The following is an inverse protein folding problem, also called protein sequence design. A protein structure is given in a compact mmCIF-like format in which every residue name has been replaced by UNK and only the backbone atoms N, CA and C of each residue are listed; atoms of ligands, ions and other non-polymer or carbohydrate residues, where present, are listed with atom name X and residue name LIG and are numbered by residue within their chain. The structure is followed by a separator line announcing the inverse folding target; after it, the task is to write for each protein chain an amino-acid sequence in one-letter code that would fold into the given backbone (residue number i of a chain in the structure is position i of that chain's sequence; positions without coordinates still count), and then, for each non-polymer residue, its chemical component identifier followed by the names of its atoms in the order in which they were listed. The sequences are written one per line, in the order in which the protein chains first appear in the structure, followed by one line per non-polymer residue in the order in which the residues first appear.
data_IF_312859675547
#
_entry.id   IF_312859675547
#
_cell.length_a   1.000
_cell.length_b   1.000
_cell.length_c   1.000
_cell.angle_alpha   90.00
_cell.angle_beta   90.00
_cell.angle_gamma   90.00
#
_symmetry.space_group_name_H-M   'P 1'
#
loop_
_entity.id
_entity.type
_entity.pdbx_description
1 polymer ?
#
# COMPACT_ATOMS: atom_id res chain seq x y z
N UNK A 1 -18.15 21.94 9.97
CA UNK A 1 -18.21 21.09 8.98
C UNK A 1 -16.51 20.52 9.32
N UNK A 2 -17.01 19.51 10.80
CA UNK A 2 -15.34 18.95 11.04
C UNK A 2 -14.40 18.25 9.64
N UNK A 3 -13.48 18.90 9.60
CA UNK A 3 -12.45 17.72 8.34
C UNK A 3 -11.39 16.71 9.46
N UNK A 4 -11.91 15.74 9.18
CA UNK A 4 -11.56 14.45 9.13
C UNK A 4 -9.83 14.46 8.97
N UNK A 5 -8.97 15.00 9.49
CA UNK A 5 -7.64 14.49 9.12
C UNK A 5 -7.29 12.98 9.10
N UNK A 6 -7.26 12.59 7.68
CA UNK A 6 -7.27 10.82 7.65
C UNK A 6 -5.62 10.93 8.64
N UNK A 7 -5.85 10.40 9.92
CA UNK A 7 -4.50 9.89 10.51
C UNK A 7 -3.84 9.12 9.31
N UNK A 8 -2.21 9.28 9.37
CA UNK A 8 -1.16 8.32 9.10
C UNK A 8 -1.67 6.84 9.13
N UNK A 9 -2.17 6.48 8.31
CA UNK A 9 -1.54 4.55 9.16
C UNK A 9 -0.73 3.93 8.48
N UNK A 10 0.08 3.74 9.81
CA UNK A 10 1.62 3.34 9.28
C UNK A 10 1.54 1.97 9.32
N UNK A 11 2.09 1.47 8.22
CA UNK A 11 1.98 0.07 8.23
C UNK A 11 3.36 -0.51 9.42
N UNK A 12 2.31 -1.36 10.54
CA UNK A 12 4.27 -1.94 11.98
C UNK A 12 5.13 -2.62 10.89
N UNK A 13 5.95 -2.47 11.79
CA UNK A 13 7.22 -3.28 10.69
C UNK A 13 7.29 -4.74 11.00
N UNK A 14 6.43 -5.70 11.34
CA UNK A 14 5.99 -6.85 11.58
C UNK A 14 5.16 -6.86 9.74
N UNK A 15 4.59 -6.18 9.55
CA UNK A 15 4.19 -6.30 8.49
C UNK A 15 4.49 -5.89 7.18
N UNK A 16 5.49 -4.92 7.33
CA UNK A 16 6.26 -4.94 6.67
C UNK A 16 7.52 -5.82 6.23
N UNK A 17 7.61 -6.74 7.21
CA UNK A 17 9.13 -8.11 7.21
C UNK A 17 8.18 -9.05 6.53
N UNK A 18 6.84 -9.41 7.11
CA UNK A 18 5.91 -10.36 6.48
C UNK A 18 5.96 -10.10 4.87
N UNK A 19 5.90 -8.88 4.17
CA UNK A 19 5.64 -8.43 2.85
C UNK A 19 6.64 -8.80 1.93
N UNK A 20 7.93 -8.63 2.58
CA UNK A 20 8.98 -8.76 2.13
C UNK A 20 9.44 -10.06 2.04
N UNK A 21 9.64 -10.91 3.05
CA UNK A 21 8.89 -12.36 3.03
C UNK A 21 8.55 -13.18 2.02
N UNK A 22 7.44 -13.17 2.21
CA UNK A 22 6.60 -13.49 1.09
C UNK A 22 6.83 -13.23 -0.57
N UNK A 23 7.29 -11.88 -1.07
CA UNK A 23 7.96 -11.70 -2.15
C UNK A 23 9.42 -12.28 -1.95
N UNK A 24 10.03 -12.17 -1.28
CA UNK A 24 11.67 -12.85 -1.70
C UNK A 24 11.48 -14.04 -1.47
N UNK A 25 10.19 -15.57 -1.23
CA UNK A 25 10.18 -16.96 -1.61
C UNK A 25 9.52 -16.63 -1.94
N UNK A 26 8.28 -16.37 -2.67
CA UNK A 26 7.50 -16.07 -3.88
C UNK A 26 8.92 -16.17 -5.51
N UNK A 27 9.65 -15.28 -4.83
CA UNK A 27 10.33 -15.02 -6.24
C UNK A 27 11.88 -16.44 -6.08
N UNK A 28 12.31 -16.40 -4.89
CA UNK A 28 13.43 -18.11 -4.61
C UNK A 28 12.75 -19.13 -4.97
N UNK A 29 11.34 -19.20 -4.66
CA UNK A 29 11.16 -20.50 -5.00
C UNK A 29 10.84 -20.75 -6.63
N UNK A 30 10.23 -19.58 -7.64
CA UNK A 30 10.37 -19.95 -8.99
C UNK A 30 11.63 -19.95 -9.83
N UNK A 31 12.90 -19.06 -8.83
CA UNK A 31 14.32 -19.10 -9.44
C UNK A 31 14.79 -20.58 -9.46
N UNK A 32 14.42 -21.23 -8.28
CA UNK A 32 15.00 -22.53 -7.95
C UNK A 32 14.27 -23.47 -8.72
N UNK A 33 13.18 -23.77 -8.84
CA UNK A 33 12.47 -24.23 -9.61
C UNK A 33 13.23 -24.48 -11.32
N UNK A 34 12.94 -22.95 -11.68
CA UNK A 34 13.96 -22.47 -13.28
C UNK A 34 14.83 -23.29 -13.26
N UNK A 35 15.66 -23.11 -12.29
CA UNK A 35 17.36 -23.91 -12.21
C UNK A 35 17.15 -25.66 -11.97
N UNK A 36 16.07 -25.99 -11.57
CA UNK A 36 15.92 -27.44 -11.29
C UNK A 36 15.42 -28.00 -12.25
N UNK A 37 14.30 -27.38 -13.54
CA UNK A 37 13.96 -27.88 -14.37
C UNK A 37 14.94 -27.76 -15.59
N UNK A 38 16.09 -26.90 -15.77
CA UNK A 38 16.80 -26.27 -16.73
C UNK A 38 18.65 -27.07 -16.80
N UNK A 39 18.80 -26.91 -15.62
CA UNK A 39 20.28 -27.16 -15.31
C UNK A 39 20.80 -28.34 -14.05
N UNK A 40 19.11 -29.13 -13.33
CA UNK A 40 19.60 -29.81 -12.52
C UNK A 40 18.78 -31.05 -12.66
N UNK A 41 19.03 -31.88 -14.16
CA UNK A 41 18.38 -32.70 -14.46
C UNK A 41 19.22 -34.19 -13.82
N UNK A 42 18.28 -35.29 -13.90
CA UNK A 42 18.83 -36.60 -12.89
C UNK A 42 18.62 -37.08 -14.14
N UNK A 43 19.86 -38.81 -14.35
CA UNK A 43 20.19 -39.46 -14.92
C UNK A 43 18.80 -40.66 -15.26
N UNK A 44 18.25 -41.22 -15.49
CA UNK A 44 17.04 -42.12 -15.55
C UNK A 44 17.06 -43.24 -16.89
N UNK A 45 16.83 -44.37 -16.81
CA UNK A 45 16.60 -45.45 -17.83
C UNK A 45 16.09 -45.03 -19.20
N UNK A 46 15.78 -43.97 -19.20
CA UNK A 46 14.82 -43.19 -20.11
C UNK A 46 15.03 -42.12 -20.62
N UNK A 47 16.15 -41.68 -20.15
CA UNK A 47 16.86 -40.48 -20.71
C UNK A 47 16.97 -39.27 -19.33
N UNK A 48 16.93 -38.30 -19.40
CA UNK A 48 17.21 -37.02 -18.26
C UNK A 48 15.61 -36.96 -17.93
N UNK A 49 15.41 -37.50 -16.23
CA UNK A 49 14.74 -37.23 -15.93
C UNK A 49 14.38 -35.52 -14.81
N UNK A 50 13.13 -35.12 -14.12
CA UNK A 50 12.99 -34.34 -13.52
C UNK A 50 13.55 -34.43 -12.12
N UNK A 51 14.40 -33.77 -11.67
CA UNK A 51 14.71 -33.70 -10.39
C UNK A 51 13.45 -34.25 -9.11
N UNK A 52 13.69 -34.93 -8.45
CA UNK A 52 12.42 -35.28 -7.46
C UNK A 52 12.02 -33.51 -6.55
N UNK A 53 13.02 -32.90 -6.31
CA UNK A 53 13.02 -31.45 -5.91
C UNK A 53 12.20 -29.88 -6.34
N UNK A 54 12.10 -30.55 -7.60
CA UNK A 54 11.35 -29.71 -9.05
C UNK A 54 10.47 -29.54 -8.88
N UNK A 55 9.43 -30.56 -8.73
CA UNK A 55 7.93 -30.35 -8.03
C UNK A 55 7.38 -29.47 -6.65
N UNK A 56 8.72 -29.67 -5.78
CA UNK A 56 8.36 -29.60 -4.25
C UNK A 56 8.46 -27.68 -4.36
N UNK A 57 9.45 -27.16 -5.22
CA UNK A 57 9.91 -25.53 -5.92
C UNK A 57 8.26 -24.96 -6.40
N UNK A 58 8.00 -25.89 -7.23
CA UNK A 58 6.59 -25.81 -8.10
C UNK A 58 5.63 -25.44 -7.34
N UNK A 59 5.18 -26.14 -6.27
CA UNK A 59 4.01 -26.30 -5.24
C UNK A 59 4.03 -25.09 -4.32
N UNK A 60 5.72 -24.89 -3.70
CA UNK A 60 5.59 -23.79 -2.83
C UNK A 60 5.94 -22.24 -3.80
N UNK A 61 6.25 -22.12 -5.28
CA UNK A 61 5.82 -21.18 -5.44
C UNK A 61 4.22 -20.68 -5.77
N UNK A 62 3.78 -21.93 -6.56
CA UNK A 62 2.17 -21.80 -6.56
C UNK A 62 1.36 -21.29 -4.86
N UNK A 63 2.12 -22.14 -3.94
CA UNK A 63 1.36 -21.37 -2.43
C UNK A 63 2.08 -19.69 -2.29
N UNK A 64 3.34 -19.66 -2.52
CA UNK A 64 3.51 -18.33 -2.05
C UNK A 64 2.71 -17.17 -3.37
N UNK A 65 2.63 -17.86 -4.27
CA UNK A 65 2.00 -16.80 -5.12
C UNK A 65 -0.08 -16.41 -4.98
N UNK A 66 -0.02 -17.47 -4.37
CA UNK A 66 -1.56 -17.18 -3.42
C UNK A 66 -1.66 -16.31 -2.37
N UNK A 67 -0.08 -16.53 -1.32
CA UNK A 67 0.39 -15.50 -0.56
C UNK A 67 0.22 -14.26 -0.93
N UNK A 68 1.17 -13.99 -2.24
CA UNK A 68 1.26 -12.94 -2.44
C UNK A 68 0.26 -12.05 -2.65
N UNK A 69 -0.77 -13.16 -3.55
CA UNK A 69 -2.22 -12.14 -3.95
C UNK A 69 -2.98 -11.24 -2.84
N UNK A 70 -2.82 -12.00 -1.39
CA UNK A 70 -3.65 -11.97 0.12
C UNK A 70 -2.79 -10.69 0.15
N UNK A 71 -1.46 -10.79 0.31
CA UNK A 71 -0.41 -9.52 0.52
C UNK A 71 -0.73 -8.20 0.22
N UNK A 72 -0.82 -8.43 -1.45
CA UNK A 72 -1.59 -7.62 -2.36
C UNK A 72 -2.46 -6.54 -1.98
N UNK A 73 -3.96 -7.60 -1.83
CA UNK A 73 -4.73 -7.09 -1.28
C UNK A 73 -4.96 -6.33 -0.47
N UNK A 74 -4.22 -6.89 1.01
CA UNK A 74 -4.12 -5.89 2.22
C UNK A 74 -3.36 -4.29 1.89
N UNK A 75 -2.73 -4.24 0.96
CA UNK A 75 -2.03 -2.96 0.93
C UNK A 75 -2.48 -2.07 -0.47
N UNK A 76 -2.99 -2.43 -1.37
CA UNK A 76 -3.25 -2.01 -2.40
C UNK A 76 -4.24 -1.29 -1.97
N UNK A 77 -5.22 -1.13 -1.44
CA UNK A 77 -6.60 0.02 -1.48
C UNK A 77 -5.85 0.84 -0.91
N UNK A 78 -5.21 1.31 0.61
CA UNK A 78 -4.54 1.96 1.19
C UNK A 78 -3.51 2.52 0.54
N UNK A 79 -2.23 2.23 0.23
CA UNK A 79 -0.92 2.71 -0.58
C UNK A 79 -1.68 3.29 -1.97
N UNK A 80 -2.70 2.97 -2.78
CA UNK A 80 -3.52 3.82 -3.83
C UNK A 80 -3.97 4.63 -3.84
N UNK A 81 -4.45 4.89 -3.03
CA UNK A 81 -5.34 6.22 -2.74
C UNK A 81 -4.46 7.29 -2.41
N UNK A 82 -3.58 6.56 -1.22
CA UNK A 82 -2.36 7.57 -0.93
C UNK A 82 -1.69 8.20 -1.77
N UNK A 83 -0.87 7.14 -2.94
CA UNK A 83 -0.24 7.48 -4.01
C UNK A 83 -1.19 8.54 -4.71
N UNK A 84 -2.38 8.14 -4.74
CA UNK A 84 -3.45 9.20 -5.77
C UNK A 84 -3.78 10.35 -5.63
N UNK A 85 -3.83 10.56 -4.03
CA UNK A 85 -3.99 11.56 -3.45
C UNK A 85 -2.38 13.01 -3.85
N UNK A 86 -1.45 12.08 -3.62
CA UNK A 86 -0.17 13.19 -3.43
C UNK A 86 0.52 13.05 -4.63
N UNK A 87 -0.08 12.90 -5.96
CA UNK A 87 0.23 13.06 -7.34
C UNK A 87 1.72 12.20 -7.18
N UNK A 88 1.97 11.13 -6.05
CA UNK A 88 3.53 10.76 -6.57
C UNK A 88 3.35 9.46 -7.31
N UNK A 89 4.54 9.16 -8.18
CA UNK A 89 4.54 8.17 -8.82
C UNK A 89 3.69 7.16 -9.27
N UNK A 90 2.84 7.99 -9.82
CA UNK A 90 1.49 7.50 -10.22
C UNK A 90 2.20 6.29 -11.90
N UNK A 91 2.92 6.48 -12.41
CA UNK A 91 3.35 5.83 -13.55
C UNK A 91 4.06 4.48 -13.03
N UNK A 92 4.86 4.53 -12.08
CA UNK A 92 5.43 3.32 -11.74
C UNK A 92 4.73 2.70 -10.87
N UNK A 93 3.98 3.00 -10.01
CA UNK A 93 2.67 2.56 -9.54
C UNK A 93 2.19 1.56 -10.20
N UNK A 94 1.14 2.42 -10.95
CA UNK A 94 0.49 1.78 -12.19
C UNK A 94 1.13 0.27 -12.47
N UNK A 95 2.31 0.65 -13.40
CA UNK A 95 3.19 -0.43 -13.91
C UNK A 95 3.53 -1.75 -13.07
N UNK A 96 4.01 -1.34 -11.72
CA UNK A 96 4.09 -2.54 -10.75
C UNK A 96 2.91 -3.24 -10.67
N UNK A 97 1.79 -2.39 -10.56
CA UNK A 97 0.20 -3.56 -10.74
C UNK A 97 -0.26 -3.91 -11.90
N UNK A 98 0.52 -3.27 -13.00
CA UNK A 98 0.27 -3.96 -14.20
C UNK A 98 1.41 -5.80 -14.16
N UNK A 99 2.28 -5.53 -13.76
CA UNK A 99 3.18 -6.59 -13.58
C UNK A 99 2.70 -7.89 -12.80
N UNK A 100 2.54 -7.46 -11.95
CA UNK A 100 1.60 -8.01 -10.67
C UNK A 100 0.44 -8.58 -11.30
N UNK A 101 -0.23 -8.23 -11.88
CA UNK A 101 -1.15 -8.33 -12.43
C UNK A 101 -1.34 -9.50 -13.67
N UNK A 102 -0.28 -9.04 -14.59
CA UNK A 102 0.17 -10.18 -15.72
C UNK A 102 0.78 -11.37 -15.09
N UNK A 103 1.43 -10.80 -13.64
CA UNK A 103 2.15 -12.75 -13.72
C UNK A 103 0.96 -13.52 -12.83
N UNK A 104 0.09 -12.72 -12.34
CA UNK A 104 -0.90 -13.34 -11.71
C UNK A 104 -1.91 -14.28 -12.57
N UNK A 105 -2.17 -13.52 -13.99
CA UNK A 105 -3.06 -13.97 -15.19
C UNK A 105 -2.37 -15.09 -15.70
N UNK A 106 -0.93 -14.79 -16.03
CA UNK A 106 -0.23 -15.78 -16.83
C UNK A 106 0.52 -17.30 -15.55
N UNK A 107 0.66 -16.95 -14.60
CA UNK A 107 0.46 -18.05 -13.15
C UNK A 107 -1.07 -18.69 -13.69
N UNK A 108 -1.91 -18.61 -13.23
CA UNK A 108 -3.30 -18.70 -13.66
C UNK A 108 -3.27 -19.69 -15.02
N UNK A 109 -2.99 -19.05 -16.03
CA UNK A 109 -3.07 -19.28 -17.02
C UNK A 109 -2.23 -20.31 -17.39
N UNK A 110 -1.00 -21.04 -17.08
CA UNK A 110 -0.09 -22.17 -17.19
C UNK A 110 -0.42 -23.30 -16.65
N UNK A 111 -1.38 -22.94 -15.72
CA UNK A 111 -2.17 -23.88 -14.37
C UNK A 111 -3.39 -24.59 -15.40
N UNK A 112 -4.39 -23.93 -15.91
CA UNK A 112 -5.40 -24.09 -16.31
C UNK A 112 -5.53 -23.94 -17.91
N UNK A 113 -4.65 -23.65 -18.45
CA UNK A 113 -5.04 -23.34 -20.06
C UNK A 113 -3.79 -23.65 -20.73
N UNK A 114 -2.86 -24.33 -20.59
CA UNK A 114 -1.50 -24.82 -21.32
C UNK A 114 -2.40 -25.60 -22.33
N UNK A 115 -1.67 -25.43 -23.30
CA UNK A 115 -2.28 -25.92 -24.66
C UNK A 115 -1.26 -26.03 -25.78
N UNK A 116 -1.03 -27.44 -26.91
CA UNK A 116 -0.08 -26.91 -28.22
C UNK A 116 0.11 -25.78 -28.48
N UNK A 117 -0.79 -24.97 -28.13
CA UNK A 117 -0.36 -23.35 -28.69
C UNK A 117 0.37 -22.55 -28.22
N UNK A 118 0.11 -22.54 -26.95
CA UNK A 118 0.76 -21.91 -26.00
C UNK A 118 1.55 -22.18 -25.45
N UNK A 119 1.90 -23.50 -25.11
CA UNK A 119 3.25 -24.37 -23.87
C UNK A 119 4.11 -23.49 -24.14
N UNK A 120 4.97 -23.49 -25.48
CA UNK A 120 6.23 -22.89 -26.09
C UNK A 120 6.53 -21.29 -24.96
N UNK A 121 5.31 -20.31 -25.42
CA UNK A 121 5.75 -19.24 -25.42
C UNK A 121 5.22 -18.48 -23.77
N UNK A 122 3.95 -19.30 -23.50
CA UNK A 122 3.57 -18.57 -22.13
C UNK A 122 4.70 -19.08 -20.83
N UNK A 123 4.98 -19.89 -20.61
CA UNK A 123 6.29 -20.33 -19.34
C UNK A 123 7.22 -19.06 -19.47
N UNK A 124 7.51 -18.94 -20.99
CA UNK A 124 8.94 -17.95 -21.10
C UNK A 124 8.86 -16.83 -20.53
N UNK A 125 7.46 -16.17 -20.97
CA UNK A 125 6.73 -14.78 -20.61
C UNK A 125 6.52 -14.84 -19.34
N UNK A 126 5.95 -15.68 -18.69
CA UNK A 126 5.89 -15.84 -16.78
C UNK A 126 7.16 -15.55 -16.26
N UNK A 127 8.25 -16.41 -16.40
CA UNK A 127 9.63 -16.42 -16.09
C UNK A 127 10.27 -15.55 -16.17
N UNK A 128 10.49 -14.94 -17.32
CA UNK A 128 11.29 -13.83 -18.14
C UNK A 128 10.87 -12.39 -17.19
N UNK A 129 9.45 -12.00 -16.95
CA UNK A 129 8.70 -11.21 -16.19
C UNK A 129 8.76 -11.27 -15.13
N UNK A 130 8.48 -12.57 -14.33
CA UNK A 130 8.92 -13.04 -13.36
C UNK A 130 10.33 -12.76 -12.43
N UNK A 131 11.72 -13.18 -13.19
CA UNK A 131 12.80 -12.87 -12.86
C UNK A 131 13.14 -11.09 -12.78
N UNK A 132 12.48 -10.70 -13.79
CA UNK A 132 12.98 -8.63 -13.52
C UNK A 132 12.07 -8.01 -12.96
N UNK A 133 11.11 -8.84 -11.97
CA UNK A 133 10.16 -8.27 -11.41
C UNK A 133 10.95 -7.58 -9.98
N UNK A 134 12.14 -7.82 -9.31
CA UNK A 134 12.65 -7.77 -7.94
C UNK A 134 13.37 -5.74 -8.40
N UNK A 135 13.94 -6.09 -9.43
CA UNK A 135 14.60 -4.97 -10.30
C UNK A 135 13.39 -3.80 -10.29
N UNK A 136 11.97 -3.95 -11.06
CA UNK A 136 11.46 -2.98 -10.94
C UNK A 136 10.75 -2.42 -9.79
N UNK A 137 10.83 -3.57 -8.81
CA UNK A 137 10.40 -3.20 -7.09
C UNK A 137 11.66 -2.26 -6.46
N UNK A 138 12.68 -2.60 -6.94
CA UNK A 138 13.97 -1.47 -6.12
C UNK A 138 13.87 -0.24 -7.13
N UNK A 139 13.10 -0.09 -8.64
CA UNK A 139 12.72 1.14 -8.71
C UNK A 139 11.94 1.70 -8.51
N UNK A 140 10.97 0.66 -8.46
CA UNK A 140 9.84 2.08 -7.57
C UNK A 140 10.19 2.07 -6.10
N UNK A 141 10.37 1.72 -5.57
CA UNK A 141 10.47 2.40 -3.93
C UNK A 141 12.09 3.24 -4.24
N UNK A 142 13.03 3.28 -4.73
CA UNK A 142 14.11 4.46 -4.67
C UNK A 142 13.46 5.80 -5.69
N UNK A 143 12.79 5.43 -6.48
CA UNK A 143 11.81 6.59 -7.55
C UNK A 143 10.93 7.13 -6.00
N UNK A 144 10.37 6.17 -5.25
CA UNK A 144 9.21 6.71 -4.12
C UNK A 144 9.86 7.66 -3.42
N UNK A 145 11.59 6.68 -2.89
CA UNK A 145 12.06 7.73 -2.14
C UNK A 145 12.58 9.12 -2.27
N UNK A 146 13.32 8.85 -3.66
CA UNK A 146 14.27 10.20 -4.12
C UNK A 146 13.05 11.34 -4.18
N UNK A 147 11.94 11.48 -4.37
CA UNK A 147 11.15 12.85 -4.33
C UNK A 147 10.43 13.08 -3.17
N UNK A 148 10.85 14.15 -2.89
CA UNK A 148 10.42 15.02 -1.10
C UNK A 148 9.16 15.53 -1.09
N UNK A 149 8.98 15.21 -0.53
CA UNK A 149 6.85 15.60 -0.67
C UNK A 149 7.63 17.16 -0.45
N UNK A 150 6.99 17.88 -1.95
CA UNK A 150 6.90 19.35 -2.15
C UNK A 150 6.17 20.06 -0.70
N UNK A 151 6.89 20.49 0.33
CA UNK A 151 6.88 21.07 1.29
C UNK A 151 5.67 22.27 0.50
N UNK A 152 4.63 22.28 0.91
CA UNK A 152 3.38 23.33 0.55
C UNK A 152 4.40 24.26 1.60
N UNK A 153 4.93 25.18 0.87
CA UNK A 153 5.18 26.24 1.29
C UNK A 153 4.08 27.29 1.55
N UNK A 154 3.15 26.79 2.77
CA UNK A 154 2.49 27.77 3.32
C UNK A 154 3.32 29.18 3.37
N UNK A 155 3.18 29.96 2.18
CA UNK A 155 3.35 31.04 2.29
C UNK A 155 2.10 31.93 2.66
N UNK A 156 2.34 32.60 4.43
CA UNK A 156 1.16 33.52 4.44
C UNK A 156 1.56 34.09 3.97
N UNK A 157 0.37 34.73 3.00
CA UNK A 157 0.41 35.75 1.81
C UNK A 157 -0.08 37.07 3.17
N UNK A 158 0.80 38.45 2.64
CA UNK A 158 0.97 39.46 3.51
C UNK A 158 -0.59 39.39 3.95
N UNK A 159 -0.90 40.04 4.89
CA UNK A 159 -2.60 40.34 5.90
C UNK A 159 -2.15 41.88 4.68
N UNK A 160 -2.32 42.23 4.11
CA UNK A 160 -2.70 43.48 3.71
C UNK A 160 -3.23 44.21 4.82
N UNK A 161 -2.50 44.78 5.37
CA UNK A 161 -2.36 45.99 6.86
C UNK A 161 -3.65 46.80 5.97
N UNK A 162 -4.90 46.77 5.63
CA UNK A 162 -5.89 47.68 5.28
C UNK A 162 -7.18 47.51 5.60
N UNK A 163 -7.57 47.38 7.13
CA UNK A 163 -8.22 47.94 7.66
C UNK A 163 -8.14 47.98 8.96
N UNK A 164 -7.37 49.17 9.85
CA UNK A 164 -7.74 49.92 11.16
C UNK A 164 -8.88 49.98 11.25
N UNK A 165 -9.94 48.98 12.41
CA UNK A 165 -11.00 49.10 12.63
C UNK A 165 -10.65 49.38 14.01
N UNK A 166 -11.68 50.87 13.96
CA UNK A 166 -10.85 51.63 14.99
C UNK A 166 -11.62 50.80 16.33
N UNK A 167 -10.93 50.99 17.69
CA UNK A 167 -11.25 50.27 18.71
C UNK A 167 -12.64 50.38 19.15
N UNK A 168 -13.33 49.77 19.37
CA UNK A 168 -14.75 49.72 19.63
C UNK A 168 -14.80 49.98 21.08
N UNK A 169 -15.57 50.36 21.30
CA UNK A 169 -15.78 51.48 22.83
C UNK A 169 -15.60 50.07 23.73
N UNK A 170 -15.30 50.03 24.64
CA UNK A 170 -15.26 49.28 26.05
C UNK A 170 -16.48 48.86 26.52
N UNK A 171 -17.32 48.19 26.39
CA UNK A 171 -18.38 48.42 27.49
C UNK A 171 -17.65 48.20 29.06
N UNK A 172 -18.45 49.29 29.62
CA UNK A 172 -17.89 49.52 31.13
C UNK A 172 -18.07 48.22 31.89
N UNK A 173 -17.10 48.04 33.05
CA UNK A 173 -17.07 46.91 33.55
C UNK A 173 -18.37 46.42 34.85
N UNK A 174 -19.12 47.35 34.35
CA UNK A 174 -20.30 47.45 35.73
C UNK A 174 -21.34 46.18 35.07
N UNK A 175 -21.57 45.76 34.13
CA UNK A 175 -22.67 45.04 33.73
C UNK A 175 -22.24 43.73 33.97
N UNK A 176 -21.07 43.01 33.87
CA UNK A 176 -20.97 41.68 33.91
C UNK A 176 -21.14 40.91 35.31
N UNK A 177 -21.31 42.12 36.34
CA UNK A 177 -21.62 41.02 37.54
C UNK A 177 -23.21 40.80 38.23
N UNK A 178 -24.17 41.21 37.48
CA UNK A 178 -25.35 41.17 37.43
C UNK A 178 -25.70 39.61 36.67
N UNK A 179 -25.14 39.38 35.51
CA UNK A 179 -25.46 38.53 34.65
C UNK A 179 -25.38 36.90 35.55
N UNK A 180 -23.89 36.55 36.40
CA UNK A 180 -23.49 35.46 36.88
C UNK A 180 -24.15 35.21 38.20
N UNK A 181 -25.01 36.02 39.12
CA UNK A 181 -26.29 35.49 40.33
C UNK A 181 -27.46 34.95 39.56
N UNK A 182 -27.71 35.58 38.12
CA UNK A 182 -29.03 34.89 37.99
C UNK A 182 -28.77 33.52 37.91
N UNK A 183 -27.64 33.25 36.36
CA UNK A 183 -27.44 31.57 36.29
C UNK A 183 -27.11 30.91 37.19
N UNK A 184 -26.34 31.26 38.55
CA UNK A 184 -26.25 30.48 39.53
C UNK A 184 -27.86 30.13 40.58
N UNK A 185 -28.98 31.07 40.14
CA UNK A 185 -29.79 30.97 40.74
C UNK A 185 -30.94 29.86 40.26
N UNK A 186 -31.14 29.59 38.94
CA UNK A 186 -31.55 28.98 38.00
C UNK A 186 -31.02 27.57 37.59
N UNK A 187 -29.85 27.17 38.30
CA UNK A 187 -29.16 26.36 38.15
C UNK A 187 -29.49 25.41 39.62
N UNK A 188 -29.33 26.00 40.90
CA UNK A 188 -30.50 25.28 41.78
C UNK A 188 -31.41 24.89 41.74
N UNK A 189 -32.58 25.49 40.81
CA UNK A 189 -34.02 25.21 41.03
C UNK A 189 -34.13 24.00 39.94
N UNK A 190 -33.30 23.57 39.32
CA UNK A 190 -33.35 22.09 38.51
C UNK A 190 -32.85 20.82 38.94
N UNK A 191 -32.25 21.20 40.23
CA UNK A 191 -32.04 19.85 41.21
C UNK A 191 -32.19 19.20 42.24
N UNK A 192 -33.63 20.13 42.70
CA UNK A 192 -34.56 19.95 43.58
C UNK A 192 -36.41 20.34 43.03
N UNK A 193 -36.84 18.90 42.44
CA UNK A 193 -37.93 19.35 42.44
C UNK A 193 -39.10 19.26 43.47
N UNK A 194 -39.96 20.45 43.92
CA UNK A 194 -40.51 20.04 45.09
C UNK A 194 -41.53 18.57 45.38
N UNK A 195 -41.72 17.66 46.27
CA UNK A 195 -42.26 16.78 46.10
C UNK A 195 -43.80 17.35 46.34
#
# INVERSE_FOLDING_TARGET
MVKHLPLPIRFGNRHKRMLYAVFALLWISGALWLAFHYFLRVPSAFGDAAHPLEKWWLRLHGLMGFAALVALGSVLPIHTRRAWHLNKNRATGLATKSVFLWLAATGYALYYFTSEANEAWLPQVHWIVGLALPLMLVVHIRRGRARPATRFKFSPKPVSDETVIPPASQPSVRSASQSHHLYQEQSCKRLNPPS
#
